data_IF_276872014836
#
_entry.id   IF_276872014836
#
_cell.length_a   1.000
_cell.length_b   1.000
_cell.length_c   1.000
_cell.angle_alpha   90.00
_cell.angle_beta   90.00
_cell.angle_gamma   90.00
#
_symmetry.space_group_name_H-M   'P 1'
#
loop_
_entity.id
_entity.type
_entity.pdbx_description
1 polymer ?
#
# COMPACT_ATOMS: atom_id res chain seq x y z
N UNK A 1 44.65 -11.26 23.65
CA UNK A 1 43.46 -11.03 23.12
C UNK A 1 42.27 -12.21 23.46
N UNK A 2 41.48 -11.86 24.04
CA UNK A 2 40.18 -12.43 24.87
C UNK A 2 39.11 -11.88 24.32
N UNK A 3 38.86 -13.34 23.19
CA UNK A 3 37.65 -13.42 22.32
C UNK A 3 36.50 -13.04 23.42
N UNK A 4 36.35 -13.96 24.29
CA UNK A 4 35.02 -12.86 25.53
C UNK A 4 34.60 -12.43 25.79
N UNK A 5 35.44 -11.40 25.89
CA UNK A 5 35.46 -9.81 25.73
C UNK A 5 34.51 -9.24 24.71
N UNK A 6 34.63 -10.02 23.63
CA UNK A 6 34.32 -9.14 22.35
C UNK A 6 32.55 -9.42 21.93
N UNK A 7 32.46 -11.25 22.55
CA UNK A 7 31.30 -11.55 22.62
C UNK A 7 29.91 -11.35 23.70
N UNK A 8 30.99 -10.83 24.86
CA UNK A 8 30.18 -10.15 26.05
C UNK A 8 29.84 -8.68 25.40
N UNK A 9 30.85 -7.88 25.03
CA UNK A 9 30.25 -6.28 24.66
C UNK A 9 29.26 -6.51 23.22
N UNK A 10 29.80 -7.03 22.38
CA UNK A 10 28.43 -7.15 21.31
C UNK A 10 27.53 -7.99 21.89
N UNK A 11 27.25 -8.06 22.73
CA UNK A 11 25.50 -8.93 23.17
C UNK A 11 24.91 -7.61 23.94
N UNK A 12 25.79 -6.27 24.12
CA UNK A 12 24.75 -5.43 24.62
C UNK A 12 24.32 -4.28 23.26
N UNK A 13 24.56 -4.95 22.13
CA UNK A 13 24.21 -3.72 20.83
C UNK A 13 22.92 -3.87 20.24
N UNK A 14 22.31 -3.37 19.77
CA UNK A 14 21.13 -4.12 19.17
C UNK A 14 21.62 -4.92 17.66
N UNK A 15 22.73 -5.11 17.15
CA UNK A 15 22.48 -6.37 16.70
C UNK A 15 22.46 -7.44 16.78
N UNK A 16 22.84 -7.97 18.17
CA UNK A 16 22.51 -9.31 18.23
C UNK A 16 20.66 -9.22 18.12
N UNK A 17 19.93 -8.29 18.50
CA UNK A 17 18.65 -7.94 18.50
C UNK A 17 17.83 -8.16 17.43
N UNK A 18 18.39 -7.18 16.07
CA UNK A 18 18.84 -7.54 14.57
C UNK A 18 18.68 -8.64 13.58
N UNK A 19 20.00 -9.63 14.38
CA UNK A 19 19.87 -10.62 13.72
C UNK A 19 18.71 -11.43 14.22
N UNK A 20 18.23 -11.56 15.44
CA UNK A 20 17.24 -12.17 16.40
C UNK A 20 16.02 -12.36 15.19
N UNK A 21 15.81 -11.21 15.13
CA UNK A 21 14.44 -10.59 14.26
C UNK A 21 14.45 -11.13 12.52
N UNK A 22 15.74 -10.39 12.50
CA UNK A 22 16.06 -11.14 10.85
C UNK A 22 16.11 -13.02 10.87
N UNK A 23 16.58 -13.59 11.91
CA UNK A 23 16.18 -15.29 12.05
C UNK A 23 15.10 -15.34 12.11
N UNK A 24 14.37 -14.66 12.38
CA UNK A 24 12.59 -15.16 13.35
C UNK A 24 11.93 -14.89 11.77
N UNK A 25 12.48 -13.88 11.25
CA UNK A 25 11.44 -13.20 10.02
C UNK A 25 11.54 -14.42 8.63
N UNK A 26 13.04 -14.68 8.68
CA UNK A 26 13.41 -15.88 7.53
C UNK A 26 12.68 -16.96 7.88
N UNK A 27 12.66 -17.52 9.53
CA UNK A 27 12.24 -18.93 9.64
C UNK A 27 10.67 -18.97 9.61
N UNK A 28 9.92 -17.57 9.50
CA UNK A 28 8.37 -17.70 9.07
C UNK A 28 7.92 -17.06 7.42
N UNK A 29 9.71 -17.50 7.03
CA UNK A 29 8.90 -17.30 5.24
C UNK A 29 9.14 -15.81 4.54
N UNK A 30 10.10 -15.10 5.26
CA UNK A 30 9.93 -14.11 4.94
C UNK A 30 11.21 -13.47 3.91
N UNK A 31 11.07 -12.93 3.13
CA UNK A 31 12.17 -12.73 2.75
C UNK A 31 12.93 -11.15 2.98
N UNK A 32 14.00 -11.59 3.59
CA UNK A 32 14.86 -9.86 4.89
C UNK A 32 16.09 -9.89 3.95
N UNK A 33 15.92 -8.45 4.24
CA UNK A 33 17.36 -7.09 3.57
C UNK A 33 17.51 -6.63 4.88
N UNK A 34 18.58 -7.22 5.50
CA UNK A 34 19.14 -6.19 6.83
C UNK A 34 20.22 -5.01 6.35
N UNK A 35 19.99 -3.57 7.16
CA UNK A 35 20.90 -2.74 6.86
C UNK A 35 20.91 -1.85 5.40
N UNK A 36 19.32 -1.68 5.30
CA UNK A 36 19.54 -1.43 3.79
C UNK A 36 20.06 0.50 4.00
N UNK A 37 20.72 0.82 3.57
CA UNK A 37 21.23 2.18 3.23
C UNK A 37 20.36 3.12 2.10
N UNK A 38 20.10 4.02 2.74
CA UNK A 38 19.56 4.92 1.56
C UNK A 38 19.89 6.27 1.99
N UNK A 39 19.56 7.02 0.91
CA UNK A 39 19.71 8.63 0.96
C UNK A 39 18.65 9.58 0.85
N UNK A 40 18.32 10.11 3.03
CA UNK A 40 17.72 11.33 2.76
C UNK A 40 18.06 12.68 2.03
N UNK A 41 16.67 12.35 0.76
CA UNK A 41 16.32 13.44 -0.16
C UNK A 41 16.32 14.85 0.41
N UNK A 42 16.40 14.88 1.75
CA UNK A 42 15.99 16.36 2.44
C UNK A 42 17.23 16.68 3.66
N UNK A 43 17.83 15.66 4.07
CA UNK A 43 18.93 15.88 4.74
C UNK A 43 20.52 15.34 3.81
N UNK A 44 20.47 15.38 2.90
CA UNK A 44 21.50 14.46 2.31
C UNK A 44 22.70 13.75 2.87
N UNK A 45 21.69 12.86 3.73
CA UNK A 45 22.33 12.32 4.65
C UNK A 45 22.13 10.64 4.32
N UNK A 46 23.41 9.58 4.53
CA UNK A 46 23.16 8.02 4.36
C UNK A 46 22.18 7.69 5.65
N UNK A 47 21.01 7.40 5.42
CA UNK A 47 20.24 6.52 6.75
C UNK A 47 20.69 5.16 5.82
N UNK A 48 20.37 4.35 7.32
CA UNK A 48 19.86 3.20 7.66
C UNK A 48 18.88 2.67 7.94
N UNK A 49 17.94 1.56 7.31
CA UNK A 49 17.17 0.60 8.22
C UNK A 49 17.22 -0.72 8.16
N UNK A 50 17.11 -0.65 9.50
CA UNK A 50 17.70 -2.07 10.45
C UNK A 50 17.26 -3.15 9.83
N UNK A 51 15.86 -3.56 9.39
CA UNK A 51 15.47 -4.71 8.50
C UNK A 51 14.05 -3.87 7.97
N UNK A 52 14.21 -4.52 6.65
CA UNK A 52 13.04 -5.03 5.58
C UNK A 52 12.68 -6.27 5.48
N UNK A 53 11.10 -6.48 5.83
CA UNK A 53 10.93 -7.91 5.85
C UNK A 53 9.96 -7.82 4.25
N UNK A 54 10.05 -8.86 3.94
CA UNK A 54 8.86 -8.48 2.49
C UNK A 54 8.58 -10.38 2.54
N UNK A 55 6.94 -10.01 2.27
CA UNK A 55 6.16 -11.48 2.08
C UNK A 55 5.64 -11.41 0.74
N UNK A 56 5.84 -11.95 -0.20
CA UNK A 56 4.91 -12.11 -1.55
C UNK A 56 4.90 -13.04 -2.02
N UNK A 57 2.84 -13.03 -2.57
CA UNK A 57 2.19 -14.04 -3.42
C UNK A 57 1.89 -13.32 -4.80
N UNK A 58 2.00 -13.87 -5.65
CA UNK A 58 1.82 -13.73 -7.93
C UNK A 58 -0.22 -13.55 -7.12
N UNK A 59 -0.80 -12.78 -7.60
CA UNK A 59 -2.09 -12.93 -7.62
C UNK A 59 -2.59 -12.21 -8.62
N UNK A 60 -3.55 -13.09 -9.79
CA UNK A 60 -3.73 -12.97 -10.72
C UNK A 60 -2.49 -12.42 -11.86
N UNK A 61 -2.54 -10.89 -12.35
CA UNK A 61 -1.33 -10.96 -13.19
C UNK A 61 -0.47 -10.13 -12.35
N UNK A 62 -0.62 -9.55 -10.89
CA UNK A 62 0.29 -8.67 -10.22
C UNK A 62 0.85 -9.66 -9.12
N UNK A 63 1.68 -9.44 -8.27
CA UNK A 63 2.36 -9.35 -7.38
C UNK A 63 1.60 -8.34 -5.76
N UNK A 64 1.25 -9.58 -5.00
CA UNK A 64 0.97 -8.72 -3.44
C UNK A 64 2.14 -8.23 -2.72
N UNK A 65 2.59 -7.78 -1.78
CA UNK A 65 3.64 -7.61 -1.24
C UNK A 65 2.87 -6.72 0.37
N UNK A 66 3.25 -7.87 0.98
CA UNK A 66 3.36 -7.31 2.68
C UNK A 66 4.39 -7.14 3.00
N UNK A 67 4.66 -5.80 3.12
CA UNK A 67 6.23 -5.37 3.66
C UNK A 67 6.39 -4.64 5.00
N UNK A 68 6.90 -4.98 6.22
CA UNK A 68 7.52 -4.49 7.05
C UNK A 68 8.99 -4.05 7.04
N UNK A 69 8.78 -2.71 7.60
CA UNK A 69 9.73 -1.82 8.17
C UNK A 69 10.12 -1.76 9.87
N UNK A 70 11.23 -2.26 9.74
CA UNK A 70 11.39 -2.54 11.30
C UNK A 70 12.78 -1.97 11.67
N UNK A 71 12.48 -1.21 12.65
CA UNK A 71 13.55 -0.90 13.54
C UNK A 71 13.75 -1.47 15.25
N UNK A 72 14.87 -1.93 15.44
CA UNK A 72 15.52 -2.51 16.57
C UNK A 72 15.90 -1.77 17.44
N UNK A 73 15.19 -1.44 18.67
CA UNK A 73 16.17 -0.78 20.12
C UNK A 73 16.11 -1.64 21.02
N UNK A 74 17.18 -1.69 21.74
CA UNK A 74 17.95 -1.99 23.28
C UNK A 74 18.56 -1.10 24.15
N UNK A 75 17.69 -1.14 25.30
CA UNK A 75 18.51 -0.22 26.56
C UNK A 75 18.45 -1.30 27.38
N UNK A 76 19.61 -1.52 28.07
CA UNK A 76 19.57 -2.18 29.82
C UNK A 76 19.22 -1.54 30.74
N UNK A 77 19.39 -0.16 30.67
CA UNK A 77 19.67 1.04 31.83
C UNK A 77 18.08 1.60 31.27
N UNK A 78 17.66 2.00 30.48
CA UNK A 78 15.91 2.60 30.21
C UNK A 78 14.86 2.16 29.99
N UNK A 79 13.75 2.09 29.91
CA UNK A 79 12.34 1.55 29.48
C UNK A 79 11.88 2.74 28.51
N UNK A 80 11.14 2.06 27.76
CA UNK A 80 9.91 3.00 26.94
C UNK A 80 8.92 3.39 27.73
N UNK A 81 8.55 4.76 27.68
CA UNK A 81 7.27 4.95 28.41
C UNK A 81 6.45 5.79 27.29
N UNK A 82 5.28 5.34 26.75
CA UNK A 82 4.11 5.80 25.90
C UNK A 82 3.42 6.97 26.97
N UNK A 83 3.59 7.72 26.76
CA UNK A 83 2.06 8.81 27.29
C UNK A 83 1.18 8.92 26.68
N UNK A 84 -0.24 8.41 27.44
CA UNK A 84 -1.27 8.40 26.51
C UNK A 84 -2.63 9.05 27.20
N UNK A 85 -3.60 9.16 26.30
CA UNK A 85 -5.01 9.40 27.20
C UNK A 85 -5.89 8.79 26.36
N UNK A 86 -7.43 9.00 26.54
CA UNK A 86 -8.49 8.66 25.95
C UNK A 86 -8.73 8.88 24.84
N UNK A 87 -8.80 8.22 23.39
CA UNK A 87 -8.86 8.55 22.08
C UNK A 87 -10.45 9.24 21.90
N UNK A 88 -9.87 10.85 21.17
CA UNK A 88 -11.08 11.25 20.73
C UNK A 88 -11.38 10.92 19.26
N UNK A 89 -12.37 10.08 18.80
CA UNK A 89 -13.01 9.10 17.65
C UNK A 89 -12.91 10.19 16.61
N UNK A 90 -13.53 11.39 17.06
CA UNK A 90 -13.52 12.39 16.12
C UNK A 90 -13.05 14.02 15.85
N UNK A 91 -11.61 13.42 16.17
CA UNK A 91 -10.65 14.55 15.90
C UNK A 91 -10.66 14.63 14.29
N UNK A 92 -10.66 15.60 14.09
CA UNK A 92 -10.20 15.96 13.04
C UNK A 92 -9.21 16.11 12.10
N UNK A 93 -8.18 16.48 13.39
CA UNK A 93 -7.03 16.49 12.90
C UNK A 93 -6.00 15.17 13.11
N UNK A 94 -6.52 13.97 13.40
CA UNK A 94 -5.92 12.87 13.25
C UNK A 94 -6.61 11.76 12.28
N UNK A 95 -5.68 11.43 11.29
CA UNK A 95 -6.15 9.86 10.66
C UNK A 95 -5.88 9.16 11.17
N UNK A 96 -7.05 8.40 11.85
CA UNK A 96 -7.01 7.04 12.73
C UNK A 96 -7.14 5.75 11.72
N UNK A 97 -6.77 5.99 10.22
CA UNK A 97 -6.57 4.79 9.32
C UNK A 97 -5.66 5.21 7.86
N UNK A 98 -4.50 5.12 8.68
CA UNK A 98 -3.49 5.43 8.16
C UNK A 98 -3.06 4.19 7.23
N UNK A 99 -3.17 4.38 5.70
CA UNK A 99 -2.54 3.33 4.94
C UNK A 99 -1.35 3.65 3.72
N UNK A 100 -0.41 2.74 3.90
CA UNK A 100 0.15 3.15 3.26
C UNK A 100 0.32 2.11 1.81
N UNK A 101 -0.14 2.39 0.67
CA UNK A 101 0.32 1.22 -0.25
C UNK A 101 0.98 2.21 -1.70
N UNK A 102 1.53 1.09 -2.62
CA UNK A 102 2.11 1.18 -3.91
C UNK A 102 1.39 0.74 -5.00
N UNK A 103 1.20 0.64 -6.01
CA UNK A 103 1.34 -0.01 -7.09
C UNK A 103 1.28 0.69 -8.61
N UNK A 104 1.93 -0.29 -9.35
CA UNK A 104 1.80 0.22 -10.70
C UNK A 104 1.17 -0.32 -11.52
N UNK A 105 -0.12 -1.28 -11.16
CA UNK A 105 -0.90 -1.74 -11.59
C UNK A 105 -2.30 -0.76 -11.76
N UNK A 106 -2.53 -0.20 -13.14
CA UNK A 106 -3.27 0.31 -13.62
C UNK A 106 -5.06 0.70 -13.07
N UNK A 107 -5.69 -1.03 -12.86
CA UNK A 107 -7.07 -1.10 -12.50
C UNK A 107 -6.60 -0.90 -10.51
N UNK A 108 -5.67 -1.34 -9.65
CA UNK A 108 -5.79 -1.12 -8.72
C UNK A 108 -5.57 0.10 -8.45
N UNK A 109 -4.54 0.92 -9.43
CA UNK A 109 -3.98 2.34 -9.02
C UNK A 109 -5.49 3.27 -8.96
N UNK A 110 -6.32 2.94 -9.94
CA UNK A 110 -7.90 3.24 -9.55
C UNK A 110 -8.84 3.19 -8.47
N UNK A 111 -8.12 2.05 -8.11
CA UNK A 111 -9.59 1.44 -6.69
C UNK A 111 -8.85 2.23 -5.61
N UNK A 112 -7.96 2.29 -5.37
CA UNK A 112 -6.94 2.76 -4.00
C UNK A 112 -6.89 3.93 -4.03
N UNK A 113 -6.76 4.89 -5.29
CA UNK A 113 -7.27 6.11 -5.63
C UNK A 113 -8.31 7.00 -4.77
N UNK A 114 -9.59 6.30 -4.80
CA UNK A 114 -11.04 6.63 -4.32
C UNK A 114 -11.04 6.66 -2.84
N UNK A 115 -11.54 7.75 -2.59
CA UNK A 115 -11.78 8.69 -1.39
C UNK A 115 -12.48 7.55 -0.29
N UNK A 116 -11.78 7.63 0.87
CA UNK A 116 -11.99 6.55 1.60
C UNK A 116 -11.79 5.47 1.65
N UNK A 117 -11.00 5.25 0.68
CA UNK A 117 -10.30 3.80 0.79
C UNK A 117 -9.68 2.91 1.69
N UNK A 118 -8.05 3.86 2.65
CA UNK A 118 -8.15 3.04 3.45
C UNK A 118 -8.76 3.12 4.87
N UNK A 119 -10.18 3.79 5.30
CA UNK A 119 -10.49 3.29 6.47
C UNK A 119 -11.57 2.02 5.64
N UNK A 120 -11.82 1.90 4.36
CA UNK A 120 -12.53 1.40 4.05
C UNK A 120 -12.24 -0.69 4.09
N UNK A 121 -10.72 -0.19 3.82
CA UNK A 121 -9.63 -0.90 3.94
C UNK A 121 -9.44 -1.67 5.10
N UNK A 122 -9.14 -0.69 5.69
CA UNK A 122 -9.06 -1.04 7.25
C UNK A 122 -10.58 -1.66 7.96
N UNK A 123 -11.54 -1.37 8.08
CA UNK A 123 -13.03 -2.12 8.46
C UNK A 123 -13.44 -3.57 7.63
N UNK A 124 -13.20 -3.40 6.14
CA UNK A 124 -13.04 -4.66 5.75
C UNK A 124 -11.95 -5.65 6.25
N UNK A 125 -10.62 -5.34 6.70
CA UNK A 125 -10.11 -6.37 7.35
C UNK A 125 -10.20 -6.89 8.68
N UNK A 126 -11.15 -5.82 9.36
CA UNK A 126 -11.45 -6.41 10.31
C UNK A 126 -12.82 -7.47 10.58
N UNK A 127 -13.13 -7.22 9.84
CA UNK A 127 -15.04 -7.73 9.90
C UNK A 127 -14.57 -9.22 9.38
N UNK A 128 -13.37 -9.25 8.19
CA UNK A 128 -12.92 -10.46 8.06
C UNK A 128 -12.44 -11.79 8.97
N UNK A 129 -12.38 -11.16 10.36
CA UNK A 129 -11.76 -11.48 11.38
C UNK A 129 -10.63 -10.31 11.69
N UNK A 130 -10.50 -10.08 13.09
CA UNK A 130 -9.74 -9.18 13.99
C UNK A 130 -7.68 -9.55 13.60
N UNK A 131 -7.41 -8.55 12.30
CA UNK A 131 -5.93 -8.66 12.59
C UNK A 131 -5.32 -7.43 13.15
N UNK A 132 -4.59 -8.25 14.13
CA UNK A 132 -3.83 -7.13 15.25
C UNK A 132 -2.88 -6.01 14.46
N UNK A 133 -2.57 -6.22 13.16
CA UNK A 133 -1.63 -4.82 12.45
C UNK A 133 -2.52 -3.86 12.32
N UNK A 134 -4.03 -3.90 12.20
CA UNK A 134 -4.40 -2.90 11.37
C UNK A 134 -5.68 -2.93 12.55
N UNK A 135 -6.03 -3.10 13.47
CA UNK A 135 -6.52 -2.65 15.08
C UNK A 135 -6.70 -1.38 15.37
N UNK A 136 -7.87 -0.63 15.62
CA UNK A 136 -7.94 0.48 15.90
C UNK A 136 -7.38 0.83 17.13
N UNK A 137 -6.57 1.43 17.09
CA UNK A 137 -5.61 2.07 18.61
C UNK A 137 -6.55 2.20 19.81
N UNK A 138 -6.16 1.47 21.35
CA UNK A 138 -6.79 1.38 22.46
C UNK A 138 -6.39 2.69 23.29
N UNK A 139 -5.88 3.90 22.84
CA UNK A 139 -5.53 5.01 23.19
C UNK A 139 -4.63 6.38 22.51
N UNK A 140 -5.01 7.44 22.60
CA UNK A 140 -4.31 8.14 21.87
C UNK A 140 -2.55 8.46 23.01
N UNK A 141 -1.73 8.05 21.80
CA UNK A 141 -0.18 8.25 22.42
C UNK A 141 -0.05 9.26 22.07
N UNK A 142 0.39 10.55 22.84
CA UNK A 142 0.39 12.18 22.48
C UNK A 142 1.68 12.28 22.71
N UNK A 143 2.64 11.78 23.81
CA UNK A 143 4.40 11.76 23.54
C UNK A 143 5.11 10.51 24.53
N UNK A 144 6.04 10.78 24.47
CA UNK A 144 6.77 9.48 24.95
C UNK A 144 8.17 10.04 25.74
N UNK A 145 8.58 8.94 26.35
CA UNK A 145 9.48 9.38 27.73
C UNK A 145 10.73 8.02 27.89
N UNK A 146 11.85 8.33 27.63
CA UNK A 146 12.33 7.03 28.32
C UNK A 146 12.62 7.15 29.70
N UNK A 147 12.41 6.39 30.63
CA UNK A 147 12.49 6.32 32.18
C UNK A 147 13.52 5.12 32.31
N UNK A 148 14.30 5.73 33.32
CA UNK A 148 15.14 4.79 33.84
C UNK A 148 14.73 2.89 34.48
N UNK A 149 14.89 2.24 34.51
CA UNK A 149 14.58 0.75 34.51
C UNK A 149 14.24 1.29 35.89
N UNK A 150 15.12 0.95 36.70
CA UNK A 150 14.98 0.84 38.01
C UNK A 150 14.52 2.41 39.32
N UNK A 151 14.72 3.31 39.03
CA UNK A 151 14.30 4.82 39.38
C UNK A 151 12.97 5.23 38.68
N UNK A 152 12.67 4.77 37.86
CA UNK A 152 11.70 5.85 36.83
C UNK A 152 11.88 7.03 36.65
N UNK A 153 12.98 7.39 36.67
CA UNK A 153 13.41 8.73 36.31
C UNK A 153 13.56 9.26 35.19
N UNK A 154 12.94 10.19 34.69
CA UNK A 154 12.97 10.44 32.78
C UNK A 154 14.73 11.02 32.77
N UNK A 155 14.56 10.31 31.20
CA UNK A 155 15.62 10.86 30.29
C UNK A 155 15.21 11.69 29.14
N UNK A 156 16.26 11.25 27.95
CA UNK A 156 15.63 12.39 26.64
C UNK A 156 14.64 11.50 25.97
N UNK A 157 13.87 11.70 24.95
CA UNK A 157 13.50 10.76 23.91
C UNK A 157 13.70 10.66 22.72
N UNK A 158 14.79 11.25 22.44
CA UNK A 158 15.69 11.25 21.57
C UNK A 158 15.50 9.73 20.87
N UNK A 159 15.95 8.80 21.32
CA UNK A 159 16.27 7.18 20.94
C UNK A 159 14.85 6.89 20.00
N UNK A 160 13.79 7.51 21.11
CA UNK A 160 11.95 6.84 20.65
C UNK A 160 11.90 8.05 19.16
N UNK A 161 11.83 9.01 19.36
CA UNK A 161 11.69 9.65 18.30
C UNK A 161 12.69 9.79 17.01
N UNK A 162 13.62 9.01 17.15
CA UNK A 162 14.58 8.62 16.31
C UNK A 162 14.30 7.43 15.45
N UNK A 163 13.62 6.49 16.37
CA UNK A 163 13.42 5.20 16.04
C UNK A 163 12.17 5.41 15.25
N UNK A 164 11.09 6.01 15.42
CA UNK A 164 9.88 7.09 14.79
C UNK A 164 10.04 7.47 13.37
N UNK A 165 11.02 8.85 13.61
CA UNK A 165 10.98 9.43 12.30
C UNK A 165 12.02 8.44 10.86
N UNK A 166 12.96 7.82 11.32
CA UNK A 166 13.56 6.27 10.86
C UNK A 166 12.59 5.48 9.87
N UNK A 167 11.61 5.47 10.42
CA UNK A 167 10.68 4.37 9.67
C UNK A 167 9.80 5.11 8.82
N UNK A 168 9.62 6.30 9.19
CA UNK A 168 8.28 7.08 8.61
C UNK A 168 9.59 7.56 7.21
N UNK A 169 10.33 8.13 7.23
CA UNK A 169 11.37 8.08 6.10
C UNK A 169 11.48 7.36 5.72
N UNK A 170 12.20 5.81 5.72
CA UNK A 170 12.12 4.91 5.11
C UNK A 170 11.22 4.23 4.90
N UNK A 171 10.03 4.76 4.89
CA UNK A 171 8.31 4.27 4.39
C UNK A 171 8.41 5.22 3.27
N UNK A 172 8.57 6.55 3.11
CA UNK A 172 8.60 7.26 1.79
C UNK A 172 9.93 7.00 1.33
N UNK A 173 11.10 6.92 1.27
CA UNK A 173 11.99 5.83 0.31
C UNK A 173 11.85 4.80 -0.20
N UNK A 174 11.03 4.64 0.39
CA UNK A 174 10.64 2.44 -0.34
C UNK A 174 9.68 3.12 -1.52
N UNK A 175 8.84 4.02 -0.75
CA UNK A 175 7.23 4.21 -1.93
C UNK A 175 8.06 4.65 -3.18
N UNK A 176 8.87 5.47 -3.07
CA UNK A 176 9.43 6.86 -4.27
C UNK A 176 10.44 5.88 -4.49
N UNK A 177 10.71 5.00 -4.35
CA UNK A 177 12.18 3.82 -4.99
C UNK A 177 11.59 3.10 -5.97
N UNK A 178 9.99 2.97 -5.75
CA UNK A 178 9.68 1.56 -6.43
C UNK A 178 9.31 1.88 -7.87
N UNK A 179 8.47 2.92 -7.93
CA UNK A 179 8.61 2.78 -9.23
C UNK A 179 9.92 3.13 -10.54
N UNK A 180 11.44 3.15 -9.88
CA UNK A 180 12.24 3.10 -10.42
C UNK A 180 12.51 1.50 -10.17
N UNK A 181 12.32 1.08 -9.56
CA UNK A 181 12.92 -0.67 -9.29
C UNK A 181 11.63 -1.79 -9.41
N UNK A 182 10.46 -1.39 -9.65
CA UNK A 182 9.82 -2.69 -9.92
C UNK A 182 8.76 -2.50 -11.13
N UNK A 183 9.22 -3.42 -12.05
CA UNK A 183 9.07 -3.26 -13.66
C UNK A 183 7.54 -3.96 -13.93
N UNK A 184 7.36 -5.16 -12.92
CA UNK A 184 6.07 -6.29 -13.16
C UNK A 184 5.40 -5.54 -12.49
N UNK A 185 3.69 -6.04 -12.68
CA UNK A 185 2.75 -5.09 -11.85
C UNK A 185 2.86 -5.66 -10.49
N UNK A 186 2.73 -4.90 -9.59
CA UNK A 186 2.22 -5.31 -8.14
C UNK A 186 1.66 -4.12 -7.57
N UNK A 187 1.20 -4.57 -6.69
CA UNK A 187 0.97 -3.55 -5.18
C UNK A 187 1.60 -3.91 -3.69
N UNK A 188 1.77 -3.02 -3.20
CA UNK A 188 2.43 -2.99 -1.64
C UNK A 188 1.87 -2.46 -1.15
N UNK A 189 1.99 -2.90 0.23
CA UNK A 189 1.13 -2.23 1.54
C UNK A 189 2.73 -2.23 2.67
N UNK A 190 2.58 -1.43 3.20
CA UNK A 190 3.85 -0.99 4.26
C UNK A 190 3.47 -1.03 5.80
N UNK A 191 4.01 -1.92 6.59
CA UNK A 191 4.07 -1.76 8.02
C UNK A 191 4.99 -1.54 8.67
N UNK A 192 4.87 -0.17 9.27
CA UNK A 192 6.16 0.24 10.52
C UNK A 192 5.90 -0.13 11.90
N UNK A 193 7.34 -0.40 12.42
CA UNK A 193 7.07 -2.01 13.99
C UNK A 193 8.48 -1.25 14.39
N UNK A 194 8.57 -1.09 15.53
CA UNK A 194 9.86 -0.45 16.64
C UNK A 194 9.57 -1.79 17.90
N UNK A 195 10.31 -2.35 17.56
CA UNK A 195 11.13 -3.48 18.66
C UNK A 195 11.73 -3.26 19.39
N UNK A 196 11.50 -3.66 20.42
CA UNK A 196 12.23 -3.31 21.81
C UNK A 196 12.60 -4.00 22.81
N UNK A 197 13.69 -4.16 23.19
CA UNK A 197 14.78 -5.13 23.93
C UNK A 197 14.88 -4.48 25.64
N UNK A 198 14.04 -3.63 25.81
CA UNK A 198 14.04 -2.96 27.18
C UNK A 198 13.70 -2.69 28.72
N UNK A 199 11.74 -2.98 28.09
CA UNK A 199 10.56 -2.69 28.54
C UNK A 199 9.60 -1.84 27.95
N UNK A 200 8.49 -2.03 27.90
CA UNK A 200 7.59 -0.53 27.55
C UNK A 200 6.51 -0.85 28.43
N UNK A 201 6.07 0.32 29.01
CA UNK A 201 5.07 1.21 29.80
C UNK A 201 4.35 1.72 29.34
N UNK A 202 2.79 1.95 29.58
CA UNK A 202 1.66 2.91 29.12
C UNK A 202 1.53 3.78 30.05
N UNK A 203 2.05 5.12 30.16
CA UNK A 203 1.50 6.39 31.51
C UNK A 203 0.34 7.01 31.05
N UNK A 204 -1.04 6.42 31.69
CA UNK A 204 -2.73 6.81 30.97
C UNK A 204 -2.75 7.77 31.73
N UNK A 205 -2.62 9.22 31.04
CA UNK A 205 -3.18 10.69 32.24
C UNK A 205 -4.71 10.57 31.87
N UNK A 206 -5.74 10.45 32.98
CA UNK A 206 -7.22 10.42 33.60
C UNK A 206 -7.21 11.52 34.27
N UNK A 207 -7.70 12.54 34.07
CA UNK A 207 -8.20 13.67 34.85
C UNK A 207 -6.78 14.33 35.21
N UNK A 208 -6.63 14.15 36.79
CA UNK A 208 -5.62 14.46 37.69
C UNK A 208 -4.82 13.12 38.12
N UNK A 209 -4.90 11.95 37.78
CA UNK A 209 -4.04 10.71 37.80
C UNK A 209 -3.58 10.74 36.58
N UNK A 210 -2.44 9.66 37.42
CA UNK A 210 -1.61 8.65 36.16
C UNK A 210 -1.21 7.24 36.47
N UNK A 211 -1.79 6.60 35.49
CA UNK A 211 -2.08 5.57 35.75
C UNK A 211 -1.11 4.45 34.79
N UNK A 212 0.18 3.85 35.06
CA UNK A 212 1.50 2.88 34.75
C UNK A 212 0.67 1.94 34.39
N UNK A 213 1.35 1.14 33.46
CA UNK A 213 1.08 -0.53 33.10
C UNK A 213 2.06 -0.77 32.15
N UNK A 214 2.77 -2.41 32.74
CA UNK A 214 3.31 -2.66 31.58
C UNK A 214 2.70 -3.64 30.55
N UNK A 215 3.11 -3.16 29.14
CA UNK A 215 2.32 -3.51 28.15
C UNK A 215 3.67 -4.12 27.36
N UNK A 216 3.17 -5.27 26.49
CA UNK A 216 4.08 -5.93 25.18
C UNK A 216 3.67 -5.49 24.02
N UNK A 217 2.47 -4.69 23.70
CA UNK A 217 2.71 -3.72 22.29
C UNK A 217 1.43 -2.68 22.47
N UNK A 218 2.13 -1.68 21.36
CA UNK A 218 0.86 -0.34 21.30
C UNK A 218 0.76 0.28 20.15
N UNK A 219 0.09 0.99 19.44
CA UNK A 219 -0.48 1.61 18.39
C UNK A 219 -0.17 2.78 18.60
N UNK A 220 0.61 3.57 17.69
CA UNK A 220 0.99 5.06 17.86
C UNK A 220 0.66 5.36 16.39
N UNK A 221 -0.29 6.49 16.05
CA UNK A 221 -0.38 6.83 15.35
C UNK A 221 0.43 8.06 14.90
N UNK A 222 1.36 8.38 14.40
CA UNK A 222 2.55 9.37 14.50
C UNK A 222 1.92 10.20 13.35
N UNK A 223 1.92 11.45 13.64
CA UNK A 223 1.89 12.58 13.23
C UNK A 223 2.75 13.37 12.18
N UNK A 224 3.57 13.54 11.13
CA UNK A 224 4.99 13.96 10.48
C UNK A 224 4.65 14.55 9.48
N UNK A 225 5.52 15.94 8.67
CA UNK A 225 5.79 16.55 7.60
C UNK A 225 7.15 15.34 6.91
N UNK A 226 7.21 14.74 5.94
CA UNK A 226 7.68 14.08 4.74
C UNK A 226 7.21 14.99 3.63
N UNK A 227 8.56 14.84 2.61
CA UNK A 227 8.25 15.75 1.04
C UNK A 227 7.66 17.15 1.31
N UNK A 228 7.22 17.73 2.89
CA UNK A 228 6.37 18.87 2.54
C UNK A 228 4.79 18.68 2.94
N UNK A 229 4.82 17.34 2.73
CA UNK A 229 3.27 16.43 2.86
C UNK A 229 3.34 16.14 4.08
N UNK A 230 1.82 16.48 5.10
CA UNK A 230 1.88 15.91 6.28
C UNK A 230 1.45 14.83 5.82
N UNK A 231 1.94 13.94 6.67
CA UNK A 231 1.17 12.33 6.66
C UNK A 231 1.15 11.64 7.94
N UNK A 232 0.19 10.41 8.11
CA UNK A 232 0.02 9.89 9.52
C UNK A 232 0.02 8.63 8.84
N UNK A 233 1.29 8.42 10.15
CA UNK A 233 2.00 6.76 9.65
C UNK A 233 1.59 5.84 11.19
N UNK A 234 1.22 5.02 10.86
CA UNK A 234 1.17 3.93 12.08
C UNK A 234 2.42 2.91 12.36
N UNK A 235 2.69 3.46 13.42
CA UNK A 235 4.08 2.80 14.44
C UNK A 235 3.09 1.81 15.13
N UNK A 236 3.84 0.20 15.43
CA UNK A 236 3.66 -0.43 16.24
C UNK A 236 5.04 -0.78 16.92
N UNK A 237 4.88 -0.20 18.03
CA UNK A 237 5.40 -0.53 19.37
C UNK A 237 5.28 -2.53 19.69
N UNK A 238 6.49 -3.23 19.93
CA UNK A 238 6.33 -4.61 20.35
C UNK A 238 7.81 -4.92 21.03
N UNK A 239 7.60 -5.50 22.09
CA UNK A 239 8.94 -5.97 22.99
C UNK A 239 8.96 -7.42 21.97
N UNK A 240 10.23 -7.06 21.74
CA UNK A 240 11.35 -8.46 21.35
C UNK A 240 10.93 -9.80 21.55
N UNK A 241 10.39 -10.39 22.89
CA UNK A 241 10.08 -11.29 23.13
C UNK A 241 8.74 -11.87 22.90
N UNK A 242 7.83 -10.57 22.59
CA UNK A 242 6.92 -11.05 21.83
C UNK A 242 6.56 -11.06 20.59
N UNK A 243 7.67 -10.76 19.77
CA UNK A 243 7.54 -10.80 18.18
C UNK A 243 7.44 -11.97 17.48
N UNK A 244 7.50 -13.07 18.24
CA UNK A 244 7.44 -14.13 17.69
C UNK A 244 5.98 -14.90 17.50
N UNK A 245 5.00 -13.95 18.31
CA UNK A 245 3.86 -14.36 18.19
C UNK A 245 3.53 -12.99 17.46
N UNK A 246 3.33 -12.32 16.87
CA UNK A 246 2.86 -10.88 16.31
C UNK A 246 3.18 -10.98 14.87
N UNK A 247 4.51 -12.02 14.49
CA UNK A 247 4.94 -12.37 13.04
C UNK A 247 3.60 -13.08 12.82
N UNK A 248 3.07 -13.75 13.19
CA UNK A 248 1.51 -14.66 12.82
C UNK A 248 0.24 -14.03 12.02
N UNK A 249 0.63 -12.65 13.04
CA UNK A 249 -0.80 -12.03 12.69
C UNK A 249 -0.38 -10.69 11.43
N UNK A 250 1.36 -10.71 10.81
CA UNK A 250 1.18 -10.36 9.87
C UNK A 250 1.40 -11.20 8.50
N UNK A 251 1.43 -12.50 8.91
CA UNK A 251 0.84 -13.85 7.99
C UNK A 251 -0.20 -13.55 7.89
N UNK A 252 -0.99 -13.46 8.53
CA UNK A 252 -2.19 -13.53 8.42
C UNK A 252 -2.98 -12.21 7.69
N UNK A 253 -1.97 -11.07 8.39
CA UNK A 253 -2.42 -9.98 6.83
C UNK A 253 -2.27 -10.14 5.57
N UNK A 254 -1.16 -10.60 5.30
CA UNK A 254 -0.77 -10.42 3.79
C UNK A 254 -1.49 -11.85 3.38
N UNK A 255 -2.47 -12.97 3.62
CA UNK A 255 -3.25 -14.25 2.89
C UNK A 255 -4.29 -13.06 2.92
N UNK A 256 -4.96 -12.31 3.84
CA UNK A 256 -6.01 -10.97 3.65
C UNK A 256 -5.79 -10.14 2.51
N UNK A 257 -4.37 -9.19 2.54
CA UNK A 257 -3.91 -8.74 1.51
C UNK A 257 -4.87 -9.53 -0.17
N UNK A 258 -3.93 -10.77 -0.09
CA UNK A 258 -4.01 -11.61 -1.64
C UNK A 258 -5.37 -11.67 -1.09
N UNK A 259 -6.21 -11.92 -0.98
CA UNK A 259 -8.00 -12.06 -1.29
C UNK A 259 -8.13 -11.03 -1.86
N UNK A 260 -8.02 -9.77 -0.49
CA UNK A 260 -8.88 -8.59 -0.93
C UNK A 260 -8.54 -7.34 -2.51
N UNK A 261 -7.12 -7.73 -2.96
CA UNK A 261 -6.59 -7.20 -3.69
C UNK A 261 -6.91 -7.91 -4.60
N UNK A 262 -7.00 -9.39 -4.88
CA UNK A 262 -7.44 -9.87 -5.91
C UNK A 262 -9.29 -9.20 -6.12
N UNK A 263 -10.09 -9.55 -4.81
CA UNK A 263 -11.34 -9.32 -5.11
C UNK A 263 -11.65 -7.63 -5.49
N UNK A 264 -10.72 -6.87 -5.06
CA UNK A 264 -10.65 -5.03 -5.53
C UNK A 264 -10.71 -5.36 -7.39
N UNK A 265 -9.30 -5.96 -7.60
CA UNK A 265 -9.04 -6.55 -8.47
C UNK A 265 -10.66 -6.96 -9.78
N UNK A 266 -10.57 -7.90 -9.48
CA UNK A 266 -12.10 -8.27 -10.08
C UNK A 266 -13.22 -7.37 -9.90
N UNK A 267 -13.42 -6.67 -8.93
CA UNK A 267 -14.54 -5.74 -9.14
C UNK A 267 -14.65 -4.35 -10.17
N UNK A 268 -13.12 -4.58 -9.98
CA UNK A 268 -12.67 -3.02 -11.32
C UNK A 268 -13.15 -3.90 -12.65
N UNK A 269 -12.72 -5.07 -12.70
CA UNK A 269 -13.05 -5.59 -14.47
C UNK A 269 -14.45 -6.09 -14.36
N UNK A 270 -15.19 -6.18 -13.47
CA UNK A 270 -16.79 -6.78 -13.78
C UNK A 270 -17.31 -5.23 -13.81
N UNK A 271 -17.33 -4.32 -13.76
CA UNK A 271 -17.74 -2.85 -14.01
C UNK A 271 -16.85 -2.06 -15.56
N UNK A 272 -15.99 -2.77 -15.24
CA UNK A 272 -14.73 -1.46 -16.28
C UNK A 272 -15.03 -1.22 -17.58
N UNK A 273 -16.29 -2.24 -18.43
CA UNK A 273 -17.06 -1.56 -18.99
C UNK A 273 -18.38 -0.78 -18.97
N UNK A 274 -18.81 -1.20 -18.02
CA UNK A 274 -20.15 -0.44 -17.55
C UNK A 274 -19.99 0.97 -16.74
N UNK A 275 -19.06 1.32 -16.32
CA UNK A 275 -18.51 2.42 -15.55
C UNK A 275 -17.59 3.44 -16.01
N UNK A 276 -17.70 4.64 -16.86
CA UNK A 276 -17.24 5.25 -17.80
C UNK A 276 -15.64 6.02 -17.10
N UNK A 277 -16.13 5.66 -15.64
CA UNK A 277 -14.93 6.28 -14.80
C UNK A 277 -13.68 5.24 -14.79
N UNK A 278 -14.17 3.52 -15.14
CA UNK A 278 -13.41 2.51 -15.02
C UNK A 278 -12.91 2.65 -16.08
N UNK A 279 -13.62 2.58 -17.39
CA UNK A 279 -13.64 2.57 -19.16
C UNK A 279 -11.93 3.46 -18.91
N UNK A 280 -12.11 5.17 -18.84
CA UNK A 280 -11.56 5.88 -18.82
C UNK A 280 -9.78 5.55 -18.51
N UNK A 281 -9.65 4.47 -17.38
CA UNK A 281 -8.12 3.62 -17.40
C UNK A 281 -7.26 3.04 -18.22
N UNK A 282 -7.52 2.99 -19.18
CA UNK A 282 -7.44 2.48 -20.29
C UNK A 282 -8.19 2.57 -21.47
N UNK A 283 -8.52 3.70 -21.65
CA UNK A 283 -8.82 4.48 -22.99
C UNK A 283 -7.95 4.45 -23.73
N UNK A 284 -6.31 4.87 -23.61
CA UNK A 284 -5.98 5.53 -24.36
C UNK A 284 -4.39 4.75 -25.18
N UNK A 285 -4.79 3.38 -24.03
CA UNK A 285 -4.15 2.49 -24.82
C UNK A 285 -4.92 1.29 -25.81
N UNK A 286 -6.38 1.31 -25.12
CA UNK A 286 -7.23 0.95 -26.37
C UNK A 286 -7.38 1.60 -27.05
N UNK A 287 -7.42 2.95 -27.99
CA UNK A 287 -7.16 3.71 -28.78
C UNK A 287 -6.18 3.56 -30.06
N UNK A 288 -4.90 3.45 -29.03
CA UNK A 288 -3.27 3.25 -29.91
C UNK A 288 -3.82 1.56 -30.12
N UNK A 289 -4.69 0.95 -29.32
CA UNK A 289 -4.48 -0.13 -29.97
C UNK A 289 -5.41 -0.68 -31.55
N UNK A 290 -6.27 0.23 -31.75
CA UNK A 290 -7.63 -0.28 -32.50
C UNK A 290 -7.75 0.87 -33.55
N UNK A 291 -7.51 2.39 -33.51
CA UNK A 291 -7.49 3.41 -34.22
C UNK A 291 -6.88 3.27 -35.65
N UNK A 292 -5.79 3.25 -35.51
CA UNK A 292 -5.31 3.04 -36.73
C UNK A 292 -5.75 1.99 -37.80
N UNK A 293 -6.10 0.92 -37.18
CA UNK A 293 -6.57 -0.11 -38.00
C UNK A 293 -8.12 0.26 -38.62
N UNK A 294 -9.21 0.37 -37.62
CA UNK A 294 -10.35 1.33 -37.94
C UNK A 294 -10.26 1.82 -38.75
N UNK A 295 -9.41 2.90 -38.60
CA UNK A 295 -9.41 4.10 -39.74
C UNK A 295 -8.96 3.85 -41.59
N UNK A 296 -7.78 2.38 -41.20
CA UNK A 296 -7.48 2.15 -42.88
C UNK A 296 -8.44 1.07 -43.42
N UNK A 297 -9.38 0.48 -42.33
CA UNK A 297 -10.43 -0.84 -43.14
C UNK A 297 -11.38 0.43 -43.54
N UNK A 298 -11.82 1.44 -42.96
CA UNK A 298 -12.55 2.54 -43.57
C UNK A 298 -12.24 3.12 -44.67
N UNK A 299 -11.39 3.62 -45.01
CA UNK A 299 -10.13 4.47 -45.68
C UNK A 299 -10.09 3.60 -47.12
N UNK A 300 -9.68 2.31 -46.91
CA UNK A 300 -9.28 1.24 -47.99
C UNK A 300 -10.59 0.61 -48.74
N UNK A 301 -11.97 0.45 -48.15
CA UNK A 301 -13.44 0.44 -48.46
C UNK A 301 -14.16 1.36 -48.93
N UNK A 302 -13.55 2.72 -48.35
CA UNK A 302 -14.56 3.91 -48.34
C UNK A 302 -13.97 4.75 -49.10
N UNK A 303 -12.58 4.68 -49.17
CA UNK A 303 -12.17 5.92 -49.76
C UNK A 303 -12.28 7.37 -48.86
N UNK A 304 -12.92 6.85 -47.81
CA UNK A 304 -12.93 7.94 -46.70
C UNK A 304 -12.10 8.01 -45.69
N UNK A 305 -11.30 9.48 -45.35
CA UNK A 305 -10.46 9.67 -44.66
C UNK A 305 -11.01 9.85 -43.16
N UNK A 306 -11.01 9.02 -42.20
CA UNK A 306 -11.22 9.12 -40.87
C UNK A 306 -10.27 9.39 -39.43
N UNK A 307 -10.25 10.06 -38.72
CA UNK A 307 -9.32 10.32 -37.64
C UNK A 307 -9.93 10.10 -36.22
N UNK A 308 -9.34 9.01 -35.61
CA UNK A 308 -10.42 7.84 -34.44
C UNK A 308 -9.33 8.00 -33.33
N UNK A 309 -9.31 9.44 -33.55
CA UNK A 309 -7.93 9.71 -31.90
C UNK A 309 -9.21 9.62 -30.70
N UNK A 310 -10.21 10.04 -30.35
CA UNK A 310 -10.93 10.57 -29.58
C UNK A 310 -12.16 9.46 -29.72
N UNK A 311 -11.71 7.75 -30.09
CA UNK A 311 -12.91 6.78 -29.71
C UNK A 311 -13.26 6.52 -27.75
N UNK A 312 -14.41 6.13 -27.85
CA UNK A 312 -14.94 6.28 -26.87
C UNK A 312 -15.86 4.50 -26.42
N UNK A 313 -15.57 4.28 -25.00
CA UNK A 313 -16.42 3.48 -25.14
C UNK A 313 -17.47 3.30 -23.99
N UNK A 314 -18.75 3.68 -24.16
CA UNK A 314 -19.98 3.45 -23.64
C UNK A 314 -20.40 2.13 -23.45
N UNK A 315 -21.99 1.98 -22.11
CA UNK A 315 -22.82 1.28 -22.39
C UNK A 315 -24.11 1.51 -22.16
N UNK A 316 -24.81 0.42 -22.94
CA UNK A 316 -25.93 0.45 -23.51
C UNK A 316 -26.74 -0.70 -22.57
N UNK A 317 -27.37 0.25 -21.21
CA UNK A 317 -28.13 -0.58 -20.28
C UNK A 317 -29.55 -1.27 -20.86
N UNK A 318 -30.58 -0.56 -22.08
CA UNK A 318 -31.20 -1.64 -22.43
C UNK A 318 -30.62 -2.94 -23.58
N UNK A 319 -30.00 -2.55 -24.16
CA UNK A 319 -28.82 -3.52 -25.34
C UNK A 319 -28.55 -4.62 -24.07
N UNK A 320 -27.70 -3.80 -22.99
CA UNK A 320 -26.91 -4.86 -22.16
C UNK A 320 -25.25 -4.93 -23.39
N UNK A 321 -24.93 -3.90 -24.25
CA UNK A 321 -23.80 -4.22 -25.05
C UNK A 321 -23.27 -3.21 -25.22
N UNK A 322 -21.38 -2.95 -25.17
CA UNK A 322 -20.42 -1.85 -25.29
C UNK A 322 -20.93 -1.51 -26.88
N UNK A 323 -20.28 0.33 -26.90
CA UNK A 323 -20.55 0.39 -28.06
C UNK A 323 -19.14 1.64 -27.61
N UNK A 324 -18.92 1.50 -29.04
CA UNK A 324 -17.38 1.75 -29.47
C UNK A 324 -17.73 3.20 -30.69
N UNK A 325 -17.74 4.25 -29.22
CA UNK A 325 -17.95 5.52 -30.26
C UNK A 325 -16.76 6.18 -30.84
N UNK A 326 -17.28 6.50 -31.89
CA UNK A 326 -16.52 7.20 -33.13
C UNK A 326 -16.91 8.29 -34.14
N UNK A 327 -16.19 8.69 -34.79
CA UNK A 327 -16.66 9.82 -35.94
C UNK A 327 -16.79 8.67 -37.41
N UNK A 328 -17.04 7.91 -37.27
CA UNK A 328 -17.20 7.15 -38.41
C UNK A 328 -17.92 7.37 -40.18
N UNK A 329 -18.73 8.04 -39.81
CA UNK A 329 -20.09 8.31 -40.80
C UNK A 329 -20.37 7.36 -40.66
N UNK A 330 -22.07 7.06 -41.26
CA UNK A 330 -23.21 6.24 -41.50
C UNK A 330 -22.15 4.79 -42.22
N UNK A 331 -21.89 5.24 -43.42
CA UNK A 331 -21.01 4.20 -44.23
C UNK A 331 -20.04 3.49 -43.37
N UNK A 332 -18.95 4.31 -42.64
CA UNK A 332 -18.28 3.90 -41.70
C UNK A 332 -18.76 2.97 -40.87
N UNK A 333 -19.73 3.35 -39.96
CA UNK A 333 -20.28 2.26 -38.77
C UNK A 333 -20.79 0.96 -39.23
N UNK A 334 -21.67 1.32 -40.52
CA UNK A 334 -22.11 -0.09 -41.27
C UNK A 334 -21.18 -1.22 -41.65
N UNK A 335 -19.67 -0.36 -42.45
CA UNK A 335 -18.77 -1.39 -42.46
C UNK A 335 -18.57 -1.91 -41.37
N UNK A 336 -17.66 -1.07 -40.40
CA UNK A 336 -17.29 -1.95 -39.10
C UNK A 336 -18.06 -2.81 -38.02
N UNK A 337 -19.13 -2.30 -38.38
CA UNK A 337 -19.98 -3.33 -37.32
C UNK A 337 -20.18 -4.93 -38.59
N UNK A 338 -20.36 -4.71 -39.59
CA UNK A 338 -19.96 -6.15 -40.32
C UNK A 338 -18.56 -6.78 -40.98
N UNK A 339 -17.79 -6.08 -40.87
CA UNK A 339 -16.36 -6.63 -40.70
C UNK A 339 -15.28 -7.33 -39.86
N UNK A 340 -15.52 -8.15 -40.03
CA UNK A 340 -14.85 -9.60 -39.14
C UNK A 340 -13.93 -9.27 -38.60
N UNK A 341 -12.88 -8.59 -39.55
CA UNK A 341 -11.50 -8.07 -38.86
C UNK A 341 -11.51 -6.74 -38.21
N UNK A 342 -12.13 -6.02 -38.18
CA UNK A 342 -12.23 -5.18 -37.25
C UNK A 342 -12.74 -5.17 -36.14
N UNK A 343 -14.35 -6.29 -36.04
CA UNK A 343 -14.72 -6.88 -34.67
C UNK A 343 -13.35 -7.31 -33.89
N UNK A 344 -12.95 -8.36 -34.82
CA UNK A 344 -11.87 -9.44 -33.71
C UNK A 344 -10.78 -8.49 -33.53
N UNK A 345 -10.32 -7.42 -33.90
CA UNK A 345 -9.79 -6.14 -33.50
C UNK A 345 -9.95 -5.36 -32.31
N UNK A 346 -11.02 -5.22 -32.47
CA UNK A 346 -11.48 -4.70 -30.80
C UNK A 346 -12.08 -5.66 -30.21
N UNK A 347 -12.69 -6.78 -30.53
CA UNK A 347 -12.47 -7.66 -29.31
C UNK A 347 -11.12 -8.34 -28.93
N UNK A 348 -10.54 -8.59 -29.57
CA UNK A 348 -8.72 -8.56 -28.76
C UNK A 348 -8.38 -7.96 -27.74
N UNK A 349 -8.93 -6.61 -28.04
CA UNK A 349 -8.42 -5.40 -27.47
C UNK A 349 -9.68 -4.81 -25.80
N UNK A 350 -10.81 -5.68 -26.38
CA UNK A 350 -11.74 -5.61 -25.11
C UNK A 350 -11.21 -6.68 -24.28
N UNK A 351 -11.00 -7.70 -24.42
CA UNK A 351 -10.54 -9.33 -23.63
C UNK A 351 -9.36 -8.67 -22.70
N UNK A 352 -8.32 -8.41 -23.58
CA UNK A 352 -7.01 -7.72 -22.78
C UNK A 352 -7.05 -6.62 -22.01
N UNK A 353 -7.60 -5.69 -21.86
CA UNK A 353 -7.28 -4.50 -21.53
C UNK A 353 -8.43 -4.76 -20.32
N UNK A 354 -9.70 -4.72 -21.14
CA UNK A 354 -11.21 -4.68 -20.06
C UNK A 354 -11.94 -6.17 -19.46
N UNK A 355 -11.21 -7.31 -19.97
CA UNK A 355 -11.93 -8.71 -19.42
C UNK A 355 -13.09 -8.66 -20.22
N UNK A 356 -13.75 -8.02 -21.02
CA UNK A 356 -14.44 -7.92 -21.74
C UNK A 356 -14.50 -9.04 -23.12
N UNK A 357 -15.52 -9.90 -22.54
CA UNK A 357 -16.20 -10.86 -24.02
C UNK A 357 -17.23 -10.86 -24.53
N UNK A 358 -18.05 -9.39 -24.13
CA UNK A 358 -19.47 -9.75 -24.58
C UNK A 358 -19.74 -8.97 -25.63
N UNK A 359 -21.17 -8.48 -26.30
CA UNK A 359 -21.31 -8.43 -27.57
C UNK A 359 -20.99 -6.53 -27.66
N UNK A 360 -20.46 -6.24 -28.71
CA UNK A 360 -20.15 -4.52 -28.97
C UNK A 360 -20.92 -4.54 -30.43
N UNK A 361 -21.14 -3.16 -30.62
CA UNK A 361 -21.29 -2.47 -31.88
C UNK A 361 -20.60 -1.14 -31.53
N UNK A 362 -20.12 -0.22 -33.11
CA UNK A 362 -19.74 0.73 -33.25
C UNK A 362 -20.74 1.79 -33.52
N UNK A 363 -20.63 2.47 -33.25
CA UNK A 363 -21.96 3.91 -33.28
C UNK A 363 -21.32 5.31 -33.49
N UNK A 364 -21.96 5.83 -34.08
CA UNK A 364 -21.32 7.04 -34.32
C UNK A 364 -22.32 8.16 -33.25
N UNK A 365 -23.80 7.70 -32.95
CA UNK A 365 -24.38 8.84 -31.96
C UNK A 365 -24.68 8.31 -30.82
N UNK A 366 -23.62 7.93 -30.15
CA UNK A 366 -23.10 8.01 -28.95
C UNK A 366 -21.46 8.51 -28.95
N UNK A 367 -21.05 9.11 -29.67
CA UNK A 367 -19.71 9.88 -30.01
C UNK A 367 -20.49 11.46 -29.21
N UNK A 368 -19.39 11.77 -27.86
CA UNK A 368 -19.15 12.67 -27.69
C UNK A 368 -17.90 13.24 -27.88
N UNK A 369 -17.61 14.53 -28.66
CA UNK A 369 -16.08 14.85 -28.74
C UNK A 369 -15.81 15.28 -27.28
N UNK A 370 -14.70 15.18 -27.39
CA UNK A 370 -13.36 15.62 -25.51
C UNK A 370 -12.01 16.34 -25.44
#
# INVERSE_FOLDING_TARGET
MDLKNFESEISKTGFVLENKIARLLKSNGWTVISNRYYVDDHQESVREIDIVGYRVAKVQHFDVCTTLLISCKKSESNIWALLARTIDKNDPNTDWWPLHTWTNDKALQYEISNIGFAKRYHEEMILDGLVEPLRFPEVDVFAFQEMNKVKGTPKNDSPIFNSITSLMKAQAYEQTALPNRKKTPAIYQFNLISIIDSGLVRLKFENDNIAASSIESEHYIARYIVQKKETFSRIRFILADKFDTYIKEYESLHRKNCVYFNNLCNEFFAKSIKETKRTQVFIDIFRKRVSWFLSWQIKKNLNITVELDDLNISWRNDENIAVIAGPYTEEGEKLLNNDKLSRQKVSDALKELYRYEGKFIFSEDEYIPF
#
